data_IF_237451781477
#
_entry.id   IF_237451781477
#
_cell.length_a   1.000
_cell.length_b   1.000
_cell.length_c   1.000
_cell.angle_alpha   90.00
_cell.angle_beta   90.00
_cell.angle_gamma   90.00
#
_symmetry.space_group_name_H-M   'P 1'
#
loop_
_entity.id
_entity.type
_entity.pdbx_description
1 polymer ?
#
# COMPACT_ATOMS: atom_id res chain seq x y z
N UNK A 1 22.53 -4.68 -13.73
CA UNK A 1 22.56 -3.60 -13.40
C UNK A 1 21.74 -3.17 -11.97
N UNK A 2 21.74 -4.73 -10.83
CA UNK A 2 21.23 -4.57 -9.78
C UNK A 2 22.65 -3.93 -8.77
N UNK A 3 23.85 -4.23 -8.99
CA UNK A 3 25.27 -3.95 -8.73
C UNK A 3 24.84 -2.61 -8.01
N UNK A 4 25.19 -1.38 -8.66
CA UNK A 4 24.67 -0.22 -8.23
C UNK A 4 24.49 0.38 -6.75
N UNK A 5 22.96 -0.18 -7.51
CA UNK A 5 22.01 0.05 -6.16
C UNK A 5 21.67 -0.66 -5.10
N UNK A 6 22.70 -1.79 -5.16
CA UNK A 6 22.93 -2.93 -4.28
C UNK A 6 23.68 -2.34 -3.37
N UNK A 7 24.75 -1.74 -3.24
CA UNK A 7 26.15 -1.47 -3.40
C UNK A 7 25.17 0.33 -2.59
N UNK A 8 24.34 1.08 -2.87
CA UNK A 8 24.12 2.18 -2.50
C UNK A 8 23.22 2.03 -1.18
N UNK A 9 22.63 0.89 -0.85
CA UNK A 9 21.62 0.75 0.06
C UNK A 9 22.27 -0.44 0.78
N UNK A 10 23.94 -1.02 0.46
CA UNK A 10 24.49 -2.09 1.45
C UNK A 10 25.00 -1.20 2.66
N UNK A 11 24.69 -1.61 3.96
CA UNK A 11 26.39 -1.52 4.84
C UNK A 11 25.36 -0.09 5.33
N UNK A 12 24.21 0.46 5.34
CA UNK A 12 23.99 2.08 5.69
C UNK A 12 23.35 2.17 7.27
N UNK A 13 23.90 3.12 7.85
CA UNK A 13 23.93 3.20 9.14
C UNK A 13 23.29 4.45 9.40
N UNK A 14 22.86 4.51 10.39
CA UNK A 14 21.82 5.69 10.81
C UNK A 14 22.28 6.15 12.81
N UNK A 15 21.71 7.01 13.09
CA UNK A 15 21.65 7.76 14.55
C UNK A 15 20.65 9.10 14.12
N UNK A 16 20.10 8.82 15.42
CA UNK A 16 19.04 10.11 15.52
C UNK A 16 19.19 10.68 16.65
N UNK A 17 19.34 11.54 16.19
CA UNK A 17 19.62 13.37 17.44
C UNK A 17 18.06 13.68 18.25
N UNK A 18 18.71 13.14 19.11
CA UNK A 18 17.00 13.74 20.43
C UNK A 18 17.89 14.79 21.36
N UNK A 19 16.46 15.13 21.83
CA UNK A 19 16.81 16.34 22.67
C UNK A 19 17.66 16.26 23.79
N UNK A 20 18.47 14.74 24.42
CA UNK A 20 19.35 14.66 25.49
C UNK A 20 20.56 14.22 24.69
N UNK A 21 20.55 13.93 23.54
CA UNK A 21 21.75 13.72 23.03
C UNK A 21 21.71 12.50 21.51
N UNK A 22 22.58 12.23 20.94
CA UNK A 22 22.64 11.60 19.76
C UNK A 22 22.57 9.62 20.52
N UNK A 23 22.09 8.85 19.65
CA UNK A 23 22.31 7.43 19.69
C UNK A 23 23.29 6.82 19.10
N UNK A 24 23.87 5.24 19.99
CA UNK A 24 24.82 4.83 18.92
C UNK A 24 24.33 4.40 17.50
N UNK A 25 24.89 4.66 16.88
CA UNK A 25 24.65 3.97 14.86
C UNK A 25 24.30 2.69 15.25
N UNK A 26 23.17 2.46 14.23
CA UNK A 26 22.21 1.31 14.11
C UNK A 26 22.25 1.01 12.40
N UNK A 27 22.31 -0.04 12.29
CA UNK A 27 22.12 -0.69 10.51
C UNK A 27 20.87 -0.46 10.81
N UNK A 28 20.74 0.23 9.34
CA UNK A 28 19.58 0.03 8.57
C UNK A 28 19.65 -1.23 7.50
N UNK A 29 18.51 -2.60 8.10
CA UNK A 29 18.09 -3.54 7.32
C UNK A 29 16.88 -3.26 5.99
N UNK A 30 16.10 -2.27 6.07
CA UNK A 30 14.78 -2.25 5.41
C UNK A 30 14.48 -0.46 4.91
N UNK A 31 13.89 -0.38 3.77
CA UNK A 31 13.37 0.47 3.65
C UNK A 31 14.26 1.72 2.68
N UNK A 32 13.73 2.63 2.16
CA UNK A 32 14.25 3.54 1.03
C UNK A 32 14.79 4.52 1.82
N UNK A 33 15.68 5.60 1.43
CA UNK A 33 16.45 6.78 2.31
C UNK A 33 15.75 7.78 1.66
N UNK A 34 15.26 8.82 3.46
CA UNK A 34 14.39 9.94 3.21
C UNK A 34 15.43 10.63 2.59
N UNK A 35 14.46 12.00 1.40
CA UNK A 35 15.34 12.93 0.91
C UNK A 35 16.29 12.06 -0.36
N UNK A 36 16.53 11.01 -0.48
CA UNK A 36 17.08 10.59 -1.94
C UNK A 36 16.43 10.46 -3.10
N UNK A 37 16.75 11.33 -4.19
CA UNK A 37 15.82 11.32 -5.35
C UNK A 37 15.56 9.99 -5.74
N UNK A 38 16.11 9.09 -5.48
CA UNK A 38 15.88 7.94 -6.19
C UNK A 38 15.14 7.07 -5.67
N UNK A 39 14.48 7.69 -3.90
CA UNK A 39 13.30 6.45 -3.18
C UNK A 39 12.12 6.97 -4.00
N UNK A 40 11.80 8.13 -4.40
CA UNK A 40 10.29 7.69 -4.83
C UNK A 40 9.99 6.53 -5.61
N UNK A 41 10.98 6.61 -6.55
CA UNK A 41 10.90 5.68 -7.61
C UNK A 41 11.36 4.23 -7.23
N UNK A 42 12.58 4.10 -6.21
CA UNK A 42 11.98 2.73 -5.75
C UNK A 42 11.20 2.20 -5.27
N UNK A 43 10.16 3.02 -4.11
CA UNK A 43 8.90 2.67 -3.90
C UNK A 43 7.81 2.31 -5.04
N UNK A 44 8.19 3.33 -5.96
CA UNK A 44 6.77 2.77 -6.82
C UNK A 44 7.07 1.53 -7.64
N UNK A 45 8.50 1.49 -8.08
CA UNK A 45 8.73 -0.26 -8.53
C UNK A 45 7.96 -1.31 -7.57
N UNK A 46 8.51 -0.58 -5.93
CA UNK A 46 8.14 -1.62 -5.22
C UNK A 46 6.27 -1.87 -4.91
N UNK A 47 6.12 -0.88 -4.85
CA UNK A 47 4.62 -1.04 -4.84
C UNK A 47 3.77 -1.79 -6.35
N UNK A 48 4.59 -1.42 -7.41
CA UNK A 48 4.01 -2.30 -8.63
C UNK A 48 4.31 -3.78 -8.70
N UNK A 49 5.31 -4.32 -7.96
CA UNK A 49 5.65 -5.54 -7.66
C UNK A 49 4.71 -6.50 -7.04
N UNK A 50 4.31 -5.37 -5.81
CA UNK A 50 3.21 -5.91 -4.86
C UNK A 50 1.60 -5.65 -5.77
N UNK A 51 1.60 -5.02 -6.22
CA UNK A 51 0.34 -4.98 -6.90
C UNK A 51 0.00 -6.24 -8.38
N UNK A 52 1.52 -6.68 -8.93
CA UNK A 52 1.30 -7.68 -10.04
C UNK A 52 1.24 -8.71 -9.09
N UNK A 53 1.95 -9.26 -8.17
CA UNK A 53 2.14 -10.70 -7.53
C UNK A 53 0.56 -10.51 -6.82
N UNK A 54 -0.09 -9.91 -6.51
CA UNK A 54 -1.16 -9.93 -6.24
C UNK A 54 -2.46 -10.02 -6.91
N UNK A 55 -2.12 -10.04 -8.34
CA UNK A 55 -2.51 -10.24 -9.16
C UNK A 55 -3.77 -9.75 -10.31
N UNK A 56 -4.02 -7.82 -9.44
CA UNK A 56 -4.27 -6.87 -9.25
C UNK A 56 -4.95 -6.74 -11.89
N UNK A 57 -3.86 -7.02 -12.11
CA UNK A 57 -3.90 -6.66 -14.04
C UNK A 57 -4.96 -7.57 -14.45
N UNK A 58 -4.75 -8.96 -14.25
CA UNK A 58 -5.37 -9.92 -14.31
C UNK A 58 -7.09 -10.37 -13.73
N UNK A 59 -7.41 -9.35 -12.39
CA UNK A 59 -8.51 -9.18 -11.55
C UNK A 59 -9.88 -8.57 -12.88
N UNK A 60 -10.74 -9.72 -12.70
CA UNK A 60 -12.45 -9.19 -13.53
C UNK A 60 -12.66 -8.11 -12.79
N UNK A 61 -12.23 -7.93 -11.30
CA UNK A 61 -12.95 -7.29 -10.40
C UNK A 61 -12.64 -6.14 -10.62
N UNK A 62 -13.27 -5.11 -10.26
CA UNK A 62 -13.24 -3.01 -10.91
C UNK A 62 -14.28 -2.76 -11.27
N UNK A 63 -13.64 -1.23 -11.20
CA UNK A 63 -15.45 -0.40 -12.26
C UNK A 63 -14.83 -0.51 -13.59
N UNK A 64 -16.00 0.13 -14.56
CA UNK A 64 -15.49 0.01 -15.92
C UNK A 64 -15.87 1.27 -16.07
N UNK A 65 -14.60 1.80 -16.69
CA UNK A 65 -14.74 3.27 -17.06
C UNK A 65 -14.12 3.27 -18.54
N UNK A 66 -15.14 4.08 -19.04
CA UNK A 66 -15.09 4.31 -20.52
C UNK A 66 -14.48 2.87 -21.58
N UNK A 67 -15.14 1.71 -20.93
CA UNK A 67 -14.66 0.11 -21.74
C UNK A 67 -13.30 -0.09 -20.98
N UNK A 68 -12.63 0.09 -20.34
CA UNK A 68 -11.65 0.23 -19.68
C UNK A 68 -11.97 -0.61 -18.03
N UNK A 69 -11.60 -1.81 -17.30
CA UNK A 69 -11.67 -2.63 -16.26
C UNK A 69 -10.34 -1.49 -15.58
N UNK A 70 -10.97 -0.63 -14.29
CA UNK A 70 -10.11 -0.02 -13.31
C UNK A 70 -10.24 -0.60 -11.93
N UNK A 71 -9.47 -1.00 -11.78
CA UNK A 71 -9.45 -1.52 -10.02
C UNK A 71 -8.49 -1.24 -8.52
N UNK A 72 -7.93 -0.18 -9.54
CA UNK A 72 -6.52 0.40 -8.38
C UNK A 72 -6.56 1.63 -9.10
N UNK A 73 -6.09 3.00 -7.94
CA UNK A 73 -5.27 4.25 -8.22
C UNK A 73 -4.46 4.34 -7.48
N UNK A 74 -3.18 4.74 -7.89
CA UNK A 74 -1.80 5.09 -6.81
C UNK A 74 -1.52 6.40 -6.69
N UNK A 75 -1.10 6.29 -5.89
CA UNK A 75 -0.46 8.18 -5.37
C UNK A 75 0.58 7.99 -4.05
N UNK A 76 1.68 8.01 -4.83
CA UNK A 76 3.26 7.53 -3.68
C UNK A 76 2.57 6.19 -2.58
N UNK A 77 2.41 6.38 -1.40
CA UNK A 77 2.11 5.64 -0.51
C UNK A 77 0.57 5.42 -0.51
N UNK A 78 -0.28 5.98 -1.42
CA UNK A 78 -1.48 6.07 -1.14
C UNK A 78 -2.07 5.34 -2.31
N UNK A 79 -3.10 4.31 -1.56
CA UNK A 79 -3.58 3.23 -2.76
C UNK A 79 -4.98 3.54 -2.74
N UNK A 80 -5.77 3.62 -3.72
CA UNK A 80 -7.46 3.39 -3.76
C UNK A 80 -7.42 2.04 -4.48
N UNK A 81 -8.34 1.07 -3.86
CA UNK A 81 -8.84 -0.37 -4.79
C UNK A 81 -10.77 0.20 -4.95
N UNK A 82 -11.25 -0.38 -6.13
CA UNK A 82 -12.53 -0.45 -6.06
C UNK A 82 -12.78 -1.81 -7.22
N UNK A 83 -13.75 -1.93 -6.63
CA UNK A 83 -14.72 -3.04 -6.98
C UNK A 83 -16.49 -2.57 -7.09
N UNK A 84 -17.20 -3.34 -8.06
CA UNK A 84 -18.60 -3.13 -7.99
C UNK A 84 -19.21 -3.64 -6.61
N UNK A 85 -18.86 -4.72 -6.21
CA UNK A 85 -19.06 -5.68 -5.13
C UNK A 85 -18.34 -5.49 -3.76
N UNK A 86 -19.21 -5.44 -2.52
CA UNK A 86 -18.24 -5.92 -1.36
C UNK A 86 -17.44 -7.17 -1.22
N UNK A 87 -17.64 -8.07 -1.77
CA UNK A 87 -16.83 -9.61 -1.95
C UNK A 87 -15.97 -9.31 -2.50
N UNK A 88 -15.69 -8.99 -3.88
CA UNK A 88 -14.57 -8.69 -5.13
C UNK A 88 -13.59 -7.23 -4.04
N UNK A 89 -13.94 -6.39 -3.59
CA UNK A 89 -13.50 -5.38 -2.61
C UNK A 89 -12.39 -5.80 -1.80
N UNK A 90 -12.85 -6.67 -0.96
CA UNK A 90 -12.71 -7.56 0.09
C UNK A 90 -11.61 -8.51 -0.22
N UNK A 91 -11.91 -9.31 -1.40
CA UNK A 91 -11.21 -10.19 -1.88
C UNK A 91 -9.48 -9.64 -2.37
N UNK A 92 -9.95 -8.40 -2.96
CA UNK A 92 -8.59 -7.33 -3.56
C UNK A 92 -7.98 -7.28 -2.67
N UNK A 93 -8.84 -6.48 -1.58
CA UNK A 93 -7.62 -6.20 -0.61
C UNK A 93 -6.80 -6.88 0.35
N UNK A 94 -7.79 -8.68 0.70
CA UNK A 94 -6.77 -9.44 1.30
C UNK A 94 -5.49 -10.24 0.18
N UNK A 95 -5.60 -10.07 -0.81
CA UNK A 95 -4.59 -10.18 -2.02
C UNK A 95 -3.30 -9.10 -1.98
N UNK A 96 -3.80 -8.02 -1.72
CA UNK A 96 -2.67 -7.08 -1.78
C UNK A 96 -1.87 -6.97 -0.16
N UNK A 97 -2.99 -7.11 0.63
CA UNK A 97 -2.25 -7.15 1.90
C UNK A 97 -1.45 -8.41 2.37
N UNK A 98 -1.77 -9.53 1.51
CA UNK A 98 -0.88 -10.68 1.99
C UNK A 98 0.52 -10.35 1.06
N UNK A 99 0.45 -10.10 -0.20
CA UNK A 99 1.40 -9.63 -1.22
C UNK A 99 2.40 -8.70 -0.28
N UNK A 100 1.60 -7.32 -0.16
CA UNK A 100 2.82 -6.09 0.64
C UNK A 100 3.09 -6.77 2.36
N UNK A 101 2.32 -7.69 3.53
CA UNK A 101 2.93 -8.62 4.42
C UNK A 101 4.28 -9.65 4.23
N UNK A 102 4.19 -9.81 2.63
CA UNK A 102 5.00 -10.80 2.35
C UNK A 102 6.74 -10.08 2.20
N UNK A 103 6.42 -9.00 1.57
CA UNK A 103 7.60 -8.03 1.39
C UNK A 103 7.66 -6.82 2.94
N UNK A 104 7.15 -6.98 3.75
CA UNK A 104 7.79 -6.37 4.76
C UNK A 104 6.71 -5.21 5.05
N UNK A 105 5.49 -4.82 4.21
CA UNK A 105 5.45 -3.46 3.75
C UNK A 105 3.51 -3.91 5.41
N UNK A 106 3.48 -3.48 5.72
CA UNK A 106 2.13 -3.79 6.59
C UNK A 106 1.04 -2.61 6.52
N UNK A 107 -0.76 -3.13 6.22
CA UNK A 107 -1.49 -2.51 5.87
C UNK A 107 -1.66 -1.62 7.27
N UNK A 108 -2.13 -0.15 7.06
CA UNK A 108 -2.51 0.63 7.93
C UNK A 108 -3.82 0.56 8.16
N UNK A 109 -4.28 -0.27 8.73
CA UNK A 109 -5.82 0.11 9.34
C UNK A 109 -6.79 0.82 9.69
N UNK A 110 -6.14 1.68 11.03
CA UNK A 110 -6.82 2.96 10.96
C UNK A 110 -6.59 4.19 10.07
N UNK A 111 -5.68 3.71 9.53
CA UNK A 111 -5.50 5.04 8.09
C UNK A 111 -6.55 4.77 6.49
N UNK A 112 -6.92 3.07 6.74
CA UNK A 112 -7.70 2.53 5.67
C UNK A 112 -9.34 3.15 5.89
N UNK A 113 -9.87 3.52 4.61
CA UNK A 113 -11.27 4.12 4.95
C UNK A 113 -11.07 3.27 3.47
N UNK A 114 -13.08 2.92 4.02
CA UNK A 114 -13.94 2.74 2.96
C UNK A 114 -14.80 3.52 2.85
N UNK A 115 -15.46 3.49 1.22
CA UNK A 115 -16.20 4.35 0.22
C UNK A 115 -17.17 3.31 -0.16
N UNK A 116 -18.88 3.68 0.11
CA UNK A 116 -19.94 2.86 -0.89
C UNK A 116 -21.04 3.75 -1.13
N UNK A 117 -21.71 3.41 -2.31
CA UNK A 117 -23.00 4.16 -2.78
C UNK A 117 -24.27 3.51 -1.90
N UNK A 118 -24.25 2.41 -1.31
CA UNK A 118 -24.78 2.22 -0.33
C UNK A 118 -24.52 2.03 0.91
N UNK A 119 -25.72 1.44 1.85
CA UNK A 119 -25.78 1.13 3.45
C UNK A 119 -24.44 0.07 3.05
N UNK A 120 -23.48 0.22 3.93
CA UNK A 120 -22.53 -0.72 4.21
C UNK A 120 -23.38 -1.02 5.87
N UNK A 121 -23.08 -2.22 6.00
CA UNK A 121 -22.97 -2.67 7.27
C UNK A 121 -21.33 -3.17 7.91
N UNK A 122 -21.16 -2.72 8.86
CA UNK A 122 -19.60 -2.88 9.50
C UNK A 122 -18.59 -4.06 8.68
N UNK A 123 -17.66 -3.35 8.40
CA UNK A 123 -16.62 -4.05 7.86
C UNK A 123 -15.36 -3.91 8.72
N UNK A 124 -14.87 -5.37 8.66
CA UNK A 124 -13.68 -5.16 9.66
C UNK A 124 -12.57 -6.39 9.00
N UNK A 125 -11.14 -5.39 9.18
CA UNK A 125 -9.76 -6.23 8.88
C UNK A 125 -9.12 -6.57 9.82
N UNK A 126 -8.65 -7.87 9.91
CA UNK A 126 -8.15 -8.50 11.03
C UNK A 126 -9.07 -8.35 12.62
N UNK A 127 -10.22 -7.92 12.61
CA UNK A 127 -10.98 -8.04 13.63
C UNK A 127 -11.24 -6.62 14.18
N UNK A 128 -10.45 -5.85 13.62
CA UNK A 128 -10.72 -4.26 13.41
C UNK A 128 -11.55 -3.51 12.40
N UNK A 129 -12.67 -2.88 12.79
CA UNK A 129 -13.56 -2.20 12.42
C UNK A 129 -12.67 -1.22 11.95
N UNK A 130 -13.02 -0.97 10.19
CA UNK A 130 -13.05 0.03 9.45
C UNK A 130 -13.68 0.90 8.94
N UNK A 131 -13.18 2.73 9.19
CA UNK A 131 -13.80 3.37 8.87
C UNK A 131 -15.07 3.71 8.12
N UNK A 132 -16.28 4.12 7.76
CA UNK A 132 -16.95 3.92 6.49
C UNK A 132 -17.43 5.54 6.12
N UNK A 133 -17.48 5.82 4.48
CA UNK A 133 -18.20 7.05 4.36
C UNK A 133 -18.93 6.92 3.24
N UNK A 134 -20.06 7.13 3.37
CA UNK A 134 -21.26 7.00 2.07
C UNK A 134 -20.39 8.01 0.77
N UNK A 135 -20.24 7.13 -0.50
CA UNK A 135 -20.26 8.15 -1.68
C UNK A 135 -20.63 7.19 -2.80
N UNK A 136 -21.19 7.92 -3.91
CA UNK A 136 -21.83 7.30 -4.74
C UNK A 136 -20.57 6.14 -5.78
N UNK A 137 -20.03 5.50 -4.99
CA UNK A 137 -19.33 3.89 -5.48
C UNK A 137 -18.56 3.73 -4.34
N UNK A 138 -18.22 2.41 -4.80
CA UNK A 138 -17.61 1.51 -3.80
C UNK A 138 -15.74 1.76 -3.87
N UNK A 139 -15.24 2.36 -3.07
CA UNK A 139 -13.85 2.57 -3.07
C UNK A 139 -13.32 2.56 -1.99
N UNK A 140 -12.08 1.90 -1.62
CA UNK A 140 -11.27 1.49 -0.39
C UNK A 140 -9.89 2.55 -0.68
N UNK A 141 -9.78 2.87 0.31
CA UNK A 141 -8.77 3.88 -0.64
C UNK A 141 -7.53 3.25 1.31
N UNK A 142 -6.75 2.94 0.77
CA UNK A 142 -5.42 1.79 1.91
C UNK A 142 -4.44 2.70 1.63
N UNK A 143 -3.74 3.20 2.56
CA UNK A 143 -2.55 3.60 2.92
C UNK A 143 -1.15 2.82 3.39
N UNK A 144 -0.59 3.23 3.46
CA UNK A 144 1.34 2.15 4.13
C UNK A 144 1.63 2.70 4.89
#
# INVERSE_FOLDING_TARGET
MTCPLRNLYAGQEATVRTGRGTTDWFQLEKGVRQGCILSPCLFNFYAEYIMRNAGLEEAQAGIKISGRNINNLRYADDTTLMAESKEELKSLLMKVKEESERVGLKLNIQKTKIMASGPITSWQIDGETVADFILGGLQNHCRW
#
